data_IF_252684545330
#
_entry.id   IF_252684545330
#
_cell.length_a   1.000
_cell.length_b   1.000
_cell.length_c   1.000
_cell.angle_alpha   90.00
_cell.angle_beta   90.00
_cell.angle_gamma   90.00
#
_symmetry.space_group_name_H-M   'P 1'
#
loop_
_entity.id
_entity.type
_entity.pdbx_description
1 polymer ?
#
# COMPACT_ATOMS: atom_id res chain seq x y z
N UNK A 1 -17.14 -5.91 -16.34
CA UNK A 1 -18.44 -5.28 -16.32
C UNK A 1 -18.79 -4.10 -15.22
N UNK A 2 -18.96 -4.68 -13.75
CA UNK A 2 -18.85 -3.67 -13.03
C UNK A 2 -17.86 -3.03 -12.39
N UNK A 3 -16.57 -3.67 -12.82
CA UNK A 3 -14.97 -2.22 -12.15
C UNK A 3 -15.01 -1.54 -13.25
N UNK A 4 -15.97 -1.95 -14.29
CA UNK A 4 -15.08 -0.69 -15.50
C UNK A 4 -16.33 0.20 -15.20
N UNK A 5 -17.62 0.19 -14.93
CA UNK A 5 -18.63 0.71 -14.58
C UNK A 5 -18.22 1.60 -13.15
N UNK A 6 -17.73 1.01 -12.28
CA UNK A 6 -17.56 1.90 -10.96
C UNK A 6 -16.27 2.54 -11.01
N UNK A 7 -14.90 2.54 -11.92
CA UNK A 7 -13.81 3.03 -12.32
C UNK A 7 -14.54 4.75 -12.89
N UNK A 8 -15.08 4.11 -13.92
CA UNK A 8 -15.66 5.82 -15.28
C UNK A 8 -16.70 6.84 -13.70
N UNK A 9 -16.68 5.99 -13.14
CA UNK A 9 -17.49 6.99 -12.06
C UNK A 9 -16.67 7.99 -10.97
N UNK A 10 -15.54 7.44 -10.98
CA UNK A 10 -14.46 8.56 -10.07
C UNK A 10 -12.99 8.99 -10.84
N UNK A 11 -12.79 10.47 -9.60
CA UNK A 11 -11.30 10.74 -10.45
C UNK A 11 -10.31 9.59 -10.26
N UNK A 12 -10.31 9.39 -8.81
CA UNK A 12 -9.23 8.93 -7.87
C UNK A 12 -9.69 7.98 -7.36
N UNK A 13 -8.70 6.39 -7.05
CA UNK A 13 -8.78 5.31 -6.40
C UNK A 13 -8.30 5.01 -4.89
N UNK A 14 -8.91 5.08 -3.98
CA UNK A 14 -8.24 4.44 -2.83
C UNK A 14 -8.80 3.19 -2.82
N UNK A 15 -7.30 1.96 -2.59
CA UNK A 15 -6.95 0.76 -2.40
C UNK A 15 -6.71 0.88 -0.69
N UNK A 16 -7.99 0.32 0.43
CA UNK A 16 -7.76 0.26 1.87
C UNK A 16 -7.07 -1.34 2.40
N UNK A 17 -6.98 -1.18 3.39
CA UNK A 17 -6.32 -2.29 4.39
C UNK A 17 -7.30 -2.95 4.44
N UNK A 18 -6.77 -4.15 5.25
CA UNK A 18 -8.26 -5.50 5.26
C UNK A 18 -7.45 -6.83 5.30
N UNK A 19 -8.18 -7.92 4.83
CA UNK A 19 -7.44 -8.69 5.04
C UNK A 19 -5.87 -9.34 4.36
N UNK A 20 -5.36 -10.72 4.55
CA UNK A 20 -4.16 -11.18 3.75
C UNK A 20 -4.77 -11.20 2.55
N UNK A 21 -3.86 -10.88 1.73
CA UNK A 21 -3.40 -10.91 0.26
C UNK A 21 -2.93 -12.23 -0.03
N UNK A 22 -4.55 -13.25 -0.91
CA UNK A 22 -3.88 -14.94 -0.85
C UNK A 22 -2.88 -15.12 -1.93
N UNK A 23 -2.18 -16.23 -1.39
CA UNK A 23 -0.88 -16.78 -2.17
C UNK A 23 -1.17 -17.02 -3.42
N UNK A 24 -1.92 -17.52 -3.54
CA UNK A 24 -2.28 -17.57 -4.99
C UNK A 24 -2.10 -16.91 -6.09
N UNK A 25 -2.17 -15.39 -5.91
CA UNK A 25 -2.18 -14.21 -6.65
C UNK A 25 -0.95 -13.90 -7.14
N UNK A 26 0.87 -14.66 -5.81
CA UNK A 26 1.64 -14.56 -6.43
C UNK A 26 2.23 -15.73 -6.69
N UNK A 27 1.53 -16.80 -6.83
CA UNK A 27 2.21 -18.00 -7.58
C UNK A 27 2.69 -18.77 -6.69
N UNK A 28 2.43 -18.22 -5.11
CA UNK A 28 2.63 -19.51 -4.15
C UNK A 28 1.81 -20.28 -3.21
N UNK A 29 2.04 -21.29 -2.41
CA UNK A 29 1.10 -22.15 -1.81
C UNK A 29 1.28 -21.07 0.40
N UNK A 30 -0.05 -21.40 0.42
CA UNK A 30 -0.29 -20.82 1.75
C UNK A 30 0.87 -21.92 2.62
N UNK A 31 1.34 -20.73 3.29
CA UNK A 31 2.61 -21.49 4.29
C UNK A 31 2.38 -21.17 5.86
N UNK A 32 1.31 -20.22 6.15
CA UNK A 32 0.45 -19.92 7.56
C UNK A 32 -0.43 -20.62 7.41
N UNK A 33 -0.69 -20.73 8.69
CA UNK A 33 -2.00 -21.29 9.40
C UNK A 33 -3.23 -20.79 9.28
N UNK A 34 -3.07 -19.28 9.49
CA UNK A 34 -4.16 -17.80 9.33
C UNK A 34 -4.51 -18.34 7.66
N UNK A 35 -6.31 -18.15 7.73
CA UNK A 35 -7.48 -18.43 7.37
C UNK A 35 -7.66 -17.12 6.84
N UNK A 36 -7.13 -15.94 7.30
CA UNK A 36 -7.25 -14.73 7.00
C UNK A 36 -7.12 -14.09 5.76
N UNK A 37 -8.02 -15.01 4.63
CA UNK A 37 -8.09 -13.97 3.22
C UNK A 37 -9.86 -13.96 2.81
N UNK A 38 -9.76 -12.98 2.32
CA UNK A 38 -11.24 -12.96 0.88
C UNK A 38 -10.95 -12.77 -0.40
N UNK A 39 -11.17 -14.16 -0.80
CA UNK A 39 -10.96 -14.00 -2.48
C UNK A 39 -11.57 -13.35 -3.10
N UNK A 40 -13.46 -13.46 -2.86
CA UNK A 40 -13.93 -12.13 -3.54
C UNK A 40 -13.55 -10.94 -3.83
N UNK A 41 -12.96 -10.31 -2.10
CA UNK A 41 -12.33 -9.13 -2.27
C UNK A 41 -11.07 -9.04 -2.94
N UNK A 42 -10.17 -10.27 -3.09
CA UNK A 42 -9.09 -10.21 -4.06
C UNK A 42 -9.40 -9.80 -5.23
N UNK A 43 -10.58 -10.53 -5.84
CA UNK A 43 -10.48 -11.19 -7.38
C UNK A 43 -11.29 -9.28 -7.82
N UNK A 44 -12.38 -8.76 -6.86
CA UNK A 44 -13.09 -7.60 -6.99
C UNK A 44 -11.58 -6.46 -7.10
N UNK A 45 -10.77 -6.20 -6.24
CA UNK A 45 -10.44 -5.34 -5.98
C UNK A 45 -9.09 -5.28 -7.26
N UNK A 46 -8.53 -6.38 -7.50
CA UNK A 46 -7.79 -7.10 -8.76
C UNK A 46 -8.13 -5.96 -10.25
N UNK A 47 -9.84 -6.40 -10.18
CA UNK A 47 -10.61 -6.31 -11.29
C UNK A 47 -10.90 -4.32 -11.29
N UNK A 48 -10.56 -3.72 -10.25
CA UNK A 48 -10.99 -2.63 -10.07
C UNK A 48 -9.44 -1.98 -10.06
N UNK A 49 -8.43 -2.26 -9.56
CA UNK A 49 -7.14 -1.85 -10.49
C UNK A 49 -6.75 -1.98 -11.50
N UNK A 50 -6.95 -2.87 -12.23
CA UNK A 50 -6.90 -3.33 -13.73
C UNK A 50 -7.43 -2.08 -14.38
N UNK A 51 -8.95 -1.77 -14.08
CA UNK A 51 -9.87 -0.98 -14.76
C UNK A 51 -9.17 0.36 -14.46
N UNK A 52 -8.58 0.99 -13.46
CA UNK A 52 -8.24 2.19 -12.66
C UNK A 52 -6.88 2.35 -13.62
N UNK A 53 -6.01 1.77 -14.08
CA UNK A 53 -4.71 1.98 -14.78
C UNK A 53 -5.11 1.67 -16.33
N UNK A 54 -6.22 1.15 -16.87
CA UNK A 54 -6.74 1.24 -18.28
C UNK A 54 -7.37 2.50 -18.40
N UNK A 55 -8.22 3.33 -17.61
CA UNK A 55 -8.75 4.64 -17.59
C UNK A 55 -7.83 5.98 -17.23
N UNK A 56 -6.18 5.51 -16.61
CA UNK A 56 -5.31 6.18 -16.39
C UNK A 56 -5.65 6.94 -14.84
N UNK A 57 -6.48 6.15 -14.11
CA UNK A 57 -7.01 6.48 -12.85
C UNK A 57 -5.73 6.83 -12.07
N UNK A 58 -5.54 7.52 -11.30
CA UNK A 58 -4.51 8.17 -9.80
C UNK A 58 -4.94 7.20 -8.56
N UNK A 59 -3.97 6.53 -8.14
CA UNK A 59 -4.30 5.19 -7.14
C UNK A 59 -3.32 5.69 -5.72
N UNK A 60 -3.92 5.15 -4.67
CA UNK A 60 -3.10 5.88 -3.35
C UNK A 60 -3.93 3.93 -2.34
N UNK A 61 -2.30 3.73 -2.45
CA UNK A 61 -2.78 2.26 -2.16
C UNK A 61 -1.82 2.09 -0.46
N UNK A 62 -3.34 1.85 0.36
CA UNK A 62 -3.09 2.15 1.76
C UNK A 62 -2.87 0.42 2.08
N UNK A 63 -1.70 -0.04 3.14
CA UNK A 63 -1.67 -1.39 4.04
C UNK A 63 -1.77 -3.03 3.07
N UNK A 64 -3.14 -3.93 3.03
CA UNK A 64 -3.49 -4.29 2.22
C UNK A 64 -3.36 -3.95 1.07
N UNK A 65 -3.97 -2.91 0.87
CA UNK A 65 -3.73 -2.19 -0.61
C UNK A 65 -2.24 -1.79 -1.49
N UNK A 66 -1.47 -1.58 -0.48
CA UNK A 66 0.04 -1.80 -1.28
C UNK A 66 0.24 -3.41 -1.66
N UNK A 67 0.46 -4.24 -1.09
CA UNK A 67 0.57 -5.21 -0.71
C UNK A 67 0.36 -6.01 -2.45
N UNK A 68 -1.23 -5.30 -2.97
CA UNK A 68 -2.03 -5.93 -3.73
C UNK A 68 -1.90 -5.35 -5.08
N UNK A 69 -0.86 -4.08 -4.96
CA UNK A 69 -0.67 -3.33 -6.24
C UNK A 69 0.49 -4.50 -6.60
N UNK A 70 1.52 -4.65 -5.72
CA UNK A 70 2.58 -5.07 -5.90
C UNK A 70 2.80 -6.40 -6.17
N UNK A 71 1.41 -7.22 -5.97
CA UNK A 71 1.02 -8.53 -6.67
C UNK A 71 0.47 -8.07 -8.20
N UNK A 72 -0.21 -7.40 -8.07
CA UNK A 72 -1.00 -7.24 -9.68
C UNK A 72 -0.11 -6.88 -10.80
N UNK A 73 1.49 -6.01 -10.44
CA UNK A 73 2.64 -6.06 -11.39
C UNK A 73 3.32 -6.85 -11.22
N UNK A 74 3.15 -8.32 -10.44
CA UNK A 74 3.83 -9.27 -10.45
C UNK A 74 5.10 -9.70 -9.00
N UNK A 75 4.63 -8.53 -8.15
CA UNK A 75 5.72 -9.03 -6.92
C UNK A 75 5.32 -9.88 -6.33
N UNK A 76 6.01 -10.18 -5.32
CA UNK A 76 5.56 -11.09 -4.22
C UNK A 76 5.35 -10.62 -2.92
N UNK A 77 5.16 -11.23 -1.86
CA UNK A 77 5.00 -10.78 -0.57
C UNK A 77 5.16 -11.84 0.85
N UNK A 78 5.90 -11.50 1.73
CA UNK A 78 6.00 -11.98 2.78
C UNK A 78 4.75 -12.43 3.69
N UNK A 79 4.24 -13.84 3.42
CA UNK A 79 3.42 -14.18 4.12
C UNK A 79 3.11 -14.05 5.27
N UNK A 80 3.99 -13.77 6.50
CA UNK A 80 3.90 -13.37 7.53
C UNK A 80 5.54 -13.00 8.23
N UNK A 81 5.16 -11.76 9.13
CA UNK A 81 6.56 -11.07 9.29
C UNK A 81 6.10 -10.55 10.91
N UNK A 82 7.12 -10.44 11.86
CA UNK A 82 7.00 -10.05 13.14
C UNK A 82 7.33 -8.87 13.05
N UNK A 83 6.63 -8.45 14.35
CA UNK A 83 7.35 -6.64 14.56
C UNK A 83 6.34 -5.28 14.28
N UNK A 84 5.61 -6.23 13.38
CA UNK A 84 4.13 -5.08 12.52
C UNK A 84 3.19 -5.25 13.02
N UNK A 85 2.41 -5.59 14.07
CA UNK A 85 1.34 -5.49 14.39
C UNK A 85 1.38 -5.10 16.01
N UNK A 86 0.71 -3.66 16.38
CA UNK A 86 1.31 -3.29 17.50
C UNK A 86 -0.31 -3.19 18.43
N UNK A 87 -1.40 -3.50 17.89
CA UNK A 87 -2.66 -3.82 18.38
C UNK A 87 -3.00 -1.97 18.39
N UNK A 88 -4.20 -2.09 19.45
CA UNK A 88 -4.32 -0.74 20.37
C UNK A 88 -4.07 -0.09 20.70
N UNK A 89 -3.78 1.29 20.86
CA UNK A 89 -4.62 2.19 19.71
C UNK A 89 -3.52 2.29 18.49
N UNK A 90 -3.88 2.79 17.27
CA UNK A 90 -3.35 2.76 16.59
C UNK A 90 -2.33 4.28 16.46
N UNK A 91 -1.84 4.76 17.15
CA UNK A 91 -0.56 5.67 17.26
C UNK A 91 0.57 5.09 16.49
N UNK A 92 1.29 5.92 16.84
CA UNK A 92 2.62 5.87 16.16
C UNK A 92 3.42 4.57 16.74
N UNK A 93 4.71 3.58 16.26
CA UNK A 93 4.49 2.41 16.85
C UNK A 93 6.39 2.55 16.39
N UNK A 94 6.40 2.90 15.07
CA UNK A 94 8.32 3.09 14.62
C UNK A 94 8.38 4.05 13.64
N UNK A 95 9.55 4.86 13.34
CA UNK A 95 9.90 5.42 12.68
C UNK A 95 10.00 4.66 10.94
N UNK A 96 10.07 5.53 10.09
CA UNK A 96 10.64 5.07 9.19
C UNK A 96 11.46 6.34 8.18
N UNK A 97 12.80 5.26 7.13
CA UNK A 97 13.62 6.32 6.45
C UNK A 97 12.65 6.56 5.29
N UNK A 98 12.88 7.57 4.65
CA UNK A 98 12.36 8.03 3.48
C UNK A 98 13.43 8.43 2.40
N UNK A 99 13.00 7.62 0.93
CA UNK A 99 14.52 7.99 -0.08
C UNK A 99 13.80 9.36 -0.51
N UNK A 100 15.03 10.27 -0.52
CA UNK A 100 15.53 11.93 -1.52
C UNK A 100 14.78 11.81 -3.21
N UNK A 101 14.41 12.56 -2.76
CA UNK A 101 13.13 12.88 -4.54
C UNK A 101 11.80 12.17 -4.29
N UNK A 102 11.52 11.81 -3.65
CA UNK A 102 10.24 11.00 -3.49
C UNK A 102 9.05 11.98 -3.00
N UNK A 103 7.46 11.58 -3.42
CA UNK A 103 6.72 12.26 -2.56
C UNK A 103 6.60 11.52 -1.59
N UNK A 104 6.47 10.53 -0.95
CA UNK A 104 6.96 10.54 0.35
C UNK A 104 8.26 11.47 1.28
N UNK A 105 9.20 11.29 0.36
CA UNK A 105 9.83 12.30 1.08
C UNK A 105 9.57 13.64 1.74
N UNK A 106 8.90 14.21 0.37
CA UNK A 106 8.24 15.72 -0.02
C UNK A 106 7.57 15.85 1.25
N UNK A 107 6.39 15.13 1.68
CA UNK A 107 5.65 15.17 2.35
C UNK A 107 5.72 14.82 3.85
N UNK A 108 6.33 13.76 4.27
CA UNK A 108 6.83 13.22 5.35
C UNK A 108 8.16 13.44 5.90
N UNK A 109 8.75 14.17 5.20
CA UNK A 109 10.74 14.59 5.67
C UNK A 109 11.35 13.54 5.15
N UNK A 110 12.99 13.46 5.91
CA UNK A 110 13.32 12.38 5.74
C UNK A 110 13.46 11.04 6.57
N UNK A 111 12.54 11.30 7.69
CA UNK A 111 12.82 10.66 8.75
C UNK A 111 11.14 10.95 9.34
N UNK A 112 10.01 9.71 9.80
CA UNK A 112 8.70 10.00 10.21
C UNK A 112 8.48 8.98 11.59
N UNK A 113 7.32 9.35 12.18
CA UNK A 113 6.96 7.95 12.94
C UNK A 113 5.50 7.81 12.55
N UNK A 114 5.44 6.32 12.08
CA UNK A 114 3.81 5.53 11.57
C UNK A 114 3.49 4.78 12.44
N UNK A 115 2.61 4.47 11.95
CA UNK A 115 1.57 3.03 12.75
C UNK A 115 1.80 2.01 11.98
N UNK A 116 1.97 0.56 12.56
CA UNK A 116 1.84 -0.80 12.35
C UNK A 116 1.03 -1.85 12.98
N UNK A 117 0.03 -1.99 11.52
CA UNK A 117 -1.22 -2.59 12.15
C UNK A 117 -1.07 -3.77 10.45
N UNK A 118 0.20 -4.42 10.35
CA UNK A 118 -0.01 -5.53 9.13
C UNK A 118 0.89 -6.70 9.91
N UNK A 119 0.67 -7.87 8.51
CA UNK A 119 1.42 -9.05 9.28
C UNK A 119 1.72 -9.96 7.91
N UNK A 120 1.72 -9.36 6.68
CA UNK A 120 2.50 -8.86 5.24
C UNK A 120 3.20 -8.03 5.06
N UNK A 121 4.11 -8.76 4.37
CA UNK A 121 4.96 -6.96 3.43
C UNK A 121 5.37 -7.51 2.27
N UNK A 122 5.75 -6.55 1.69
CA UNK A 122 6.23 -6.78 0.03
C UNK A 122 7.31 -7.75 0.70
N UNK A 123 7.73 -8.80 -0.61
CA UNK A 123 9.04 -9.75 -0.37
C UNK A 123 9.83 -8.96 -1.87
N UNK A 124 9.11 -9.47 -3.07
CA UNK A 124 9.94 -9.05 -4.22
C UNK A 124 9.06 -7.96 -4.89
N UNK A 125 9.82 -6.88 -5.11
CA UNK A 125 9.26 -5.64 -5.56
C UNK A 125 8.61 -5.79 -7.04
N UNK A 126 7.96 -5.48 -7.33
CA UNK A 126 6.99 -5.11 -8.90
C UNK A 126 8.15 -4.47 -9.90
N UNK A 127 8.54 -4.91 -11.14
CA UNK A 127 9.10 -3.55 -11.46
C UNK A 127 8.77 -2.26 -11.80
N UNK A 128 7.63 -2.29 -11.82
CA UNK A 128 7.03 -0.57 -12.04
C UNK A 128 7.09 0.32 -11.13
N UNK A 129 8.13 -0.14 -9.98
CA UNK A 129 7.68 0.54 -9.29
C UNK A 129 9.49 0.80 -8.27
N UNK A 130 9.26 1.78 -7.25
CA UNK A 130 10.37 1.69 -6.30
C UNK A 130 10.20 2.27 -4.96
N UNK A 131 10.95 1.29 -4.60
CA UNK A 131 11.11 1.88 -2.44
C UNK A 131 11.21 2.83 -2.33
N UNK A 132 10.46 3.76 -1.34
CA UNK A 132 10.22 5.05 -0.95
C UNK A 132 10.44 5.41 -0.18
N UNK A 133 10.19 4.26 1.10
CA UNK A 133 10.07 4.45 2.89
C UNK A 133 10.56 3.25 3.08
N UNK A 134 11.23 2.99 4.32
CA UNK A 134 11.56 1.81 4.69
C UNK A 134 11.40 1.15 6.10
N UNK A 135 11.11 0.81 6.93
CA UNK A 135 11.38 1.09 8.72
C UNK A 135 12.84 0.47 8.68
N UNK A 136 13.74 1.24 9.61
CA UNK A 136 15.66 1.38 9.78
C UNK A 136 15.76 -0.48 10.55
N UNK A 137 14.72 -0.61 11.06
CA UNK A 137 14.99 -2.04 12.29
C UNK A 137 15.65 -3.18 11.46
N UNK A 138 14.29 -3.32 10.37
CA UNK A 138 14.52 -4.24 9.70
C UNK A 138 14.48 -4.39 7.90
N UNK A 139 14.49 -3.63 7.63
CA UNK A 139 14.21 -3.07 6.05
C UNK A 139 12.93 -3.10 5.65
N UNK A 140 11.83 -3.75 6.10
CA UNK A 140 10.73 -3.95 5.66
C UNK A 140 10.07 -2.93 4.61
N UNK A 141 9.50 -2.89 3.24
CA UNK A 141 9.27 -1.71 2.67
C UNK A 141 8.01 -1.09 3.13
N UNK A 142 8.15 0.17 3.36
CA UNK A 142 6.95 0.92 3.88
C UNK A 142 6.61 1.74 3.01
N UNK A 143 6.67 1.90 1.93
CA UNK A 143 6.40 2.98 0.65
C UNK A 143 6.62 2.44 -0.47
N UNK A 144 6.19 2.63 -1.54
CA UNK A 144 6.56 2.76 -3.20
C UNK A 144 5.59 3.69 -4.03
N UNK A 145 6.55 3.93 -4.73
CA UNK A 145 5.55 4.96 -5.92
C UNK A 145 6.51 4.11 -7.39
N UNK A 146 5.26 4.50 -8.17
CA UNK A 146 4.85 4.32 -9.37
C UNK A 146 6.51 4.69 -10.21
N UNK A 147 7.14 4.21 -11.17
CA UNK A 147 8.57 4.90 -11.94
C UNK A 147 8.16 4.81 -13.61
N UNK A 148 6.80 4.38 -13.66
CA UNK A 148 6.66 4.56 -14.94
C UNK A 148 5.43 5.90 -15.28
N UNK A 149 4.20 5.67 -16.13
CA UNK A 149 3.52 6.28 -16.39
C UNK A 149 2.51 6.65 -15.52
N UNK A 150 2.31 5.82 -14.71
CA UNK A 150 1.01 5.31 -14.00
C UNK A 150 1.19 6.19 -12.56
N UNK A 151 0.16 6.66 -12.32
CA UNK A 151 0.20 7.55 -10.99
C UNK A 151 -0.27 6.71 -9.50
N UNK A 152 0.90 6.06 -8.89
CA UNK A 152 0.13 5.01 -7.98
C UNK A 152 1.23 5.31 -6.72
N UNK A 153 0.67 5.62 -5.46
CA UNK A 153 1.80 5.83 -4.27
C UNK A 153 1.05 4.40 -3.46
N UNK A 154 1.79 3.91 -3.24
CA UNK A 154 1.77 2.82 -1.75
C UNK A 154 2.32 2.97 -0.63
N UNK A 155 1.61 2.72 0.39
CA UNK A 155 2.11 2.78 1.78
C UNK A 155 1.96 1.32 1.90
N UNK A 156 2.52 1.09 3.44
CA UNK A 156 2.08 0.05 4.35
C UNK A 156 1.50 0.31 5.39
N UNK A 157 1.99 1.99 6.14
CA UNK A 157 1.04 2.19 7.40
C UNK A 157 -0.41 2.61 7.06
N UNK A 158 -1.17 2.46 7.73
CA UNK A 158 -2.47 3.35 7.99
C UNK A 158 -2.85 5.34 8.13
N UNK A 159 -1.85 6.03 7.38
CA UNK A 159 -2.48 7.38 7.25
C UNK A 159 -3.53 7.50 8.06
N UNK A 160 -4.89 7.01 7.34
CA UNK A 160 -5.82 7.37 8.00
C UNK A 160 -6.37 7.44 9.57
N UNK A 161 -5.05 7.06 10.40
CA UNK A 161 -5.44 7.37 11.65
C UNK A 161 -4.37 8.10 12.44
N UNK A 162 -3.97 8.55 11.69
CA UNK A 162 -2.89 9.62 12.05
C UNK A 162 -3.02 10.83 11.38
N UNK A 163 -4.15 11.40 10.90
CA UNK A 163 -4.41 12.90 9.84
C UNK A 163 -4.40 13.74 11.25
N UNK A 164 -4.87 13.87 12.48
CA UNK A 164 -5.12 14.76 13.41
C UNK A 164 -3.25 14.40 14.76
N UNK A 165 -2.94 13.69 14.40
CA UNK A 165 -1.35 13.47 14.83
C UNK A 165 0.05 13.49 14.81
N UNK A 166 0.73 13.34 13.18
CA UNK A 166 1.56 13.17 12.83
C UNK A 166 1.27 13.99 11.64
N UNK A 167 2.09 14.69 11.34
CA UNK A 167 2.82 15.65 10.10
C UNK A 167 2.76 14.57 9.24
N UNK A 168 2.33 15.28 7.76
CA UNK A 168 2.21 14.33 5.99
C UNK A 168 1.34 13.50 5.66
N UNK A 169 0.35 12.81 7.25
CA UNK A 169 -0.76 12.46 6.63
C UNK A 169 -1.73 12.66 6.18
N UNK A 170 -2.54 13.70 6.47
CA UNK A 170 -3.54 14.98 5.86
C UNK A 170 -3.33 15.36 4.30
N UNK A 171 -1.77 15.93 4.45
CA UNK A 171 -0.92 16.05 3.54
C UNK A 171 -0.92 15.21 2.41
N UNK A 172 -0.70 14.18 2.21
CA UNK A 172 -0.97 12.71 1.66
C UNK A 172 -2.50 12.56 0.83
N UNK A 173 -3.31 12.98 1.64
CA UNK A 173 -4.50 13.12 1.18
C UNK A 173 -4.94 14.38 -0.06
N UNK A 174 -4.19 15.34 0.59
CA UNK A 174 -4.66 16.94 -0.02
C UNK A 174 -3.49 16.35 -1.31
N UNK A 175 -2.27 15.71 -1.42
CA UNK A 175 -1.27 15.64 -2.70
C UNK A 175 -2.91 14.70 -3.60
N UNK A 176 -3.07 13.96 -2.98
CA UNK A 176 -3.80 12.64 -3.82
C UNK A 176 -5.05 13.47 -4.59
N UNK A 177 -5.66 14.21 -3.73
CA UNK A 177 -6.49 14.80 -4.78
C UNK A 177 -6.37 16.24 -5.75
N UNK A 178 -5.02 16.67 -5.40
CA UNK A 178 -5.16 17.97 -6.15
C UNK A 178 -3.88 17.69 -6.80
N UNK A 179 -2.40 16.97 -6.57
CA UNK A 179 -1.68 16.95 -7.15
C UNK A 179 -1.42 15.70 -8.06
N UNK A 180 -1.76 14.28 -7.83
CA UNK A 180 -1.89 13.29 -8.25
C UNK A 180 -2.52 12.75 -9.52
#
# INVERSE_FOLDING_TARGET
EMACHYISMIDKLILTGGQNVHPQFYGEKKTIESDDYNLVRDEFELALLKEALRQDKPILAICRGVQLVNVAFGGTLYQEIEGHWQGLPFGTSHSIETVEGSVVAKLFGKESQVNSVHRQSIKDLAPNFRVTAVDPRDQTVEAIESIDEHRIIGLQWHPEFLVNEEDGNLELFEYLLNEL
#
